data_IF_356944914433
#
_entry.id   IF_356944914433
#
_cell.length_a   1.000
_cell.length_b   1.000
_cell.length_c   1.000
_cell.angle_alpha   90.00
_cell.angle_beta   90.00
_cell.angle_gamma   90.00
#
_symmetry.space_group_name_H-M   'P 1'
#
loop_
_entity.id
_entity.type
_entity.pdbx_description
1 polymer ?
#
# COMPACT_ATOMS: atom_id res chain seq x y z
N UNK A 1 -8.27 -15.40 1.00
CA UNK A 1 -9.01 -14.67 0.15
C UNK A 1 -7.96 -13.48 0.31
N UNK A 2 -8.18 -12.78 -0.72
CA UNK A 2 -7.00 -11.86 -1.04
C UNK A 2 -6.78 -10.79 -0.10
N UNK A 3 -5.76 -10.50 -0.11
CA UNK A 3 -6.01 -8.85 0.97
C UNK A 3 -6.12 -7.63 0.21
N UNK A 4 -5.99 -7.76 -1.29
CA UNK A 4 -6.76 -6.81 -2.41
C UNK A 4 -8.20 -7.15 -2.46
N UNK A 5 -9.43 -7.87 -1.69
CA UNK A 5 -10.23 -8.60 -1.96
C UNK A 5 -11.50 -7.58 -0.94
N UNK A 6 -11.14 -6.67 -1.06
CA UNK A 6 -11.75 -5.54 0.77
C UNK A 6 -12.78 -4.28 0.60
N UNK A 7 -13.98 -3.89 1.09
CA UNK A 7 -14.50 -2.89 1.02
C UNK A 7 -13.73 -1.62 0.48
N UNK A 8 -12.63 -1.57 0.98
CA UNK A 8 -11.75 -0.03 0.86
C UNK A 8 -11.64 -0.40 -0.68
N UNK A 9 -10.99 -1.34 -1.34
CA UNK A 9 -10.80 -1.97 -2.30
C UNK A 9 -12.10 -1.06 -3.35
N UNK A 10 -13.06 -2.00 -3.04
CA UNK A 10 -14.68 -1.49 -3.90
C UNK A 10 -14.54 -0.11 -3.79
N UNK A 11 -14.94 0.76 -2.89
CA UNK A 11 -14.97 2.16 -2.69
C UNK A 11 -13.97 3.04 -3.32
N UNK A 12 -12.64 2.73 -3.47
CA UNK A 12 -11.66 3.17 -4.24
C UNK A 12 -11.93 3.18 -6.04
N UNK A 13 -12.85 2.32 -6.71
CA UNK A 13 -13.15 2.30 -7.88
C UNK A 13 -14.54 3.15 -7.85
N UNK A 14 -15.79 3.25 -6.76
CA UNK A 14 -16.90 3.50 -7.10
C UNK A 14 -17.24 5.19 -6.56
N UNK A 15 -16.24 5.59 -5.18
CA UNK A 15 -16.54 6.33 -4.69
C UNK A 15 -15.86 7.93 -5.92
N UNK A 16 -15.34 8.00 -6.68
CA UNK A 16 -14.84 8.85 -8.12
C UNK A 16 -16.22 9.09 -8.66
N UNK A 17 -16.61 7.86 -9.42
CA UNK A 17 -17.85 7.95 -9.93
C UNK A 17 -18.89 8.41 -9.21
N UNK A 18 -19.77 8.01 -8.77
CA UNK A 18 -20.89 7.85 -7.81
C UNK A 18 -21.04 9.51 -6.62
N UNK A 19 -19.84 9.87 -5.94
CA UNK A 19 -19.46 11.46 -5.42
C UNK A 19 -19.06 12.38 -5.81
N UNK A 20 -17.95 11.94 -6.73
CA UNK A 20 -16.92 13.06 -7.09
C UNK A 20 -17.28 13.60 -8.53
N UNK A 21 -18.13 12.86 -9.36
CA UNK A 21 -18.80 13.40 -10.51
C UNK A 21 -17.63 12.95 -11.98
N UNK A 22 -16.74 11.33 -11.20
CA UNK A 22 -15.08 11.27 -11.98
C UNK A 22 -16.23 10.41 -13.16
N UNK A 23 -16.24 10.22 -14.79
CA UNK A 23 -16.44 9.41 -15.21
C UNK A 23 -15.84 8.54 -15.46
N UNK A 24 -16.92 7.02 -15.59
CA UNK A 24 -16.18 5.67 -15.80
C UNK A 24 -14.86 5.48 -15.84
N UNK A 25 -14.62 5.81 -17.62
CA UNK A 25 -13.23 5.39 -18.47
C UNK A 25 -12.30 6.03 -17.53
N UNK A 26 -12.51 7.08 -17.25
CA UNK A 26 -11.28 7.76 -16.52
C UNK A 26 -11.10 7.61 -15.07
N UNK A 27 -11.86 7.12 -14.80
CA UNK A 27 -11.69 6.03 -13.11
C UNK A 27 -11.08 5.00 -13.36
N UNK A 28 -11.92 4.04 -14.15
CA UNK A 28 -11.09 2.97 -14.33
C UNK A 28 -9.35 2.98 -15.00
N UNK A 29 -9.16 4.09 -15.81
CA UNK A 29 -7.51 4.09 -16.15
C UNK A 29 -6.86 4.34 -15.24
N UNK A 30 -7.50 5.47 -13.93
CA UNK A 30 -6.93 6.11 -12.73
C UNK A 30 -6.48 4.92 -12.09
N UNK A 31 -7.53 3.69 -12.01
CA UNK A 31 -7.68 2.56 -10.85
C UNK A 31 -5.97 1.65 -11.58
N UNK A 32 -6.11 1.53 -12.75
CA UNK A 32 -4.91 0.58 -13.70
C UNK A 32 -3.79 1.79 -13.12
N UNK A 33 -3.32 2.98 -13.57
CA UNK A 33 -2.55 3.85 -13.18
C UNK A 33 -2.28 3.28 -12.02
N UNK A 34 -2.86 3.85 -10.95
CA UNK A 34 -2.82 3.35 -9.93
C UNK A 34 -2.13 2.27 -8.87
N UNK A 35 -2.24 1.41 -9.91
CA UNK A 35 -2.75 -0.15 -9.23
C UNK A 35 -0.98 -0.40 -10.26
N UNK A 36 -1.21 -0.31 -11.47
CA UNK A 36 0.57 -0.23 -11.79
C UNK A 36 1.73 0.53 -11.38
N UNK A 37 1.46 1.82 -11.19
CA UNK A 37 2.68 2.00 -10.13
C UNK A 37 2.85 1.37 -8.63
N UNK A 38 1.75 1.43 -7.71
CA UNK A 38 1.80 0.37 -6.67
C UNK A 38 2.42 -0.86 -6.76
N UNK A 39 2.56 -1.13 -7.91
CA UNK A 39 2.79 -2.81 -8.17
C UNK A 39 4.32 -2.89 -7.87
N UNK A 40 4.78 -1.53 -8.86
CA UNK A 40 5.97 -1.71 -8.77
C UNK A 40 7.07 -1.55 -7.36
N UNK A 41 6.56 -0.96 -6.82
CA UNK A 41 6.81 -0.41 -5.46
C UNK A 41 6.65 -2.04 -4.59
N UNK A 42 5.73 -2.85 -4.82
CA UNK A 42 5.42 -3.80 -4.39
C UNK A 42 6.79 -4.75 -4.70
N UNK A 43 6.97 -4.81 -6.53
CA UNK A 43 7.56 -6.21 -6.60
C UNK A 43 8.94 -6.06 -6.19
N UNK A 44 9.43 -4.04 -6.28
CA UNK A 44 11.16 -4.10 -5.53
C UNK A 44 10.92 -4.42 -4.00
N UNK A 45 9.92 -4.27 -3.07
CA UNK A 45 9.72 -4.44 -1.42
C UNK A 45 9.75 -5.53 -1.49
N UNK A 46 9.30 -6.90 -2.52
CA UNK A 46 8.80 -8.06 -2.21
C UNK A 46 10.03 -9.11 -2.39
N UNK A 47 10.78 -8.40 -3.80
CA UNK A 47 12.28 -8.96 -4.06
C UNK A 47 12.87 -8.94 -3.22
N UNK A 48 13.03 -8.52 -1.91
CA UNK A 48 14.15 -8.19 -0.78
C UNK A 48 13.48 -9.51 -0.12
N UNK A 49 12.57 -10.37 0.39
CA UNK A 49 12.11 -11.20 1.46
C UNK A 49 13.25 -12.34 0.99
N UNK A 50 13.22 -13.28 -0.34
CA UNK A 50 13.99 -13.82 -0.15
C UNK A 50 15.51 -13.52 0.08
N UNK A 51 16.07 -12.25 -0.20
CA UNK A 51 17.39 -11.81 -0.31
C UNK A 51 17.39 -11.64 1.25
N UNK A 52 17.06 -11.20 1.79
CA UNK A 52 17.57 -10.86 3.53
C UNK A 52 16.76 -11.95 4.45
N UNK A 53 15.96 -12.24 3.92
CA UNK A 53 15.07 -14.02 4.79
C UNK A 53 14.53 -13.12 6.09
N UNK A 54 14.73 -11.90 6.54
CA UNK A 54 13.84 -11.12 7.51
C UNK A 54 12.49 -10.33 7.28
N UNK A 55 11.77 -10.67 8.43
CA UNK A 55 10.69 -9.47 8.48
C UNK A 55 11.39 -8.04 8.11
N UNK A 56 10.43 -7.28 7.17
CA UNK A 56 10.25 -5.78 6.68
C UNK A 56 10.45 -4.73 7.58
N UNK A 57 10.07 -5.32 9.05
CA UNK A 57 10.47 -3.92 9.97
C UNK A 57 11.82 -4.53 10.72
N UNK A 58 12.11 -5.66 10.62
CA UNK A 58 13.69 -6.18 10.42
C UNK A 58 14.49 -5.03 9.65
N UNK A 59 14.54 -5.38 8.67
CA UNK A 59 15.02 -4.85 6.94
C UNK A 59 15.10 -3.09 7.18
N UNK A 60 14.23 -2.88 7.87
CA UNK A 60 13.82 -1.28 7.55
C UNK A 60 14.83 -0.55 8.48
N UNK A 61 15.15 -1.31 9.89
CA UNK A 61 16.62 -0.84 10.14
C UNK A 61 17.68 -0.64 9.90
N UNK A 62 18.19 -1.03 8.44
CA UNK A 62 18.96 -0.96 7.68
C UNK A 62 18.87 0.56 6.90
N UNK A 63 18.38 1.21 6.78
CA UNK A 63 17.89 2.42 6.33
C UNK A 63 17.59 3.45 7.46
N UNK A 64 17.30 3.23 8.54
CA UNK A 64 16.53 3.69 9.84
C UNK A 64 17.26 3.74 10.78
N UNK A 65 18.23 2.63 10.97
CA UNK A 65 18.91 2.10 12.14
C UNK A 65 17.92 1.81 12.96
N UNK A 66 18.82 1.31 14.61
CA UNK A 66 17.24 0.92 15.01
C UNK A 66 16.23 1.07 16.19
N UNK A 67 16.79 2.67 16.47
CA UNK A 67 16.09 3.74 16.87
C UNK A 67 15.19 4.15 15.68
N UNK A 68 15.43 4.84 14.88
CA UNK A 68 15.18 5.16 13.67
C UNK A 68 14.27 4.21 13.26
N UNK A 69 13.97 3.44 13.00
CA UNK A 69 13.74 2.22 12.82
C UNK A 69 11.44 2.23 13.45
N UNK A 70 11.87 3.11 14.39
CA UNK A 70 10.24 3.73 15.51
C UNK A 70 9.36 4.62 14.47
N UNK A 71 10.10 5.38 13.43
CA UNK A 71 9.23 6.13 12.79
C UNK A 71 8.35 5.38 11.80
N UNK A 72 8.89 4.66 10.93
CA UNK A 72 8.32 3.82 10.11
C UNK A 72 7.26 3.34 10.92
N UNK A 73 7.68 2.20 11.74
CA UNK A 73 6.90 1.00 12.65
C UNK A 73 5.86 2.17 13.43
N UNK A 74 6.22 3.44 13.85
CA UNK A 74 4.88 3.87 14.55
C UNK A 74 3.82 4.59 13.83
N UNK A 75 4.65 4.95 12.41
CA UNK A 75 3.38 5.73 11.19
C UNK A 75 2.62 4.52 10.70
N UNK A 76 3.39 3.18 10.47
CA UNK A 76 2.26 2.11 10.34
C UNK A 76 1.55 1.54 11.19
N UNK A 77 1.92 1.25 12.36
CA UNK A 77 0.83 1.04 13.92
C UNK A 77 -0.50 1.95 13.54
N UNK A 78 0.15 3.18 13.41
CA UNK A 78 -1.05 4.24 13.84
C UNK A 78 -1.69 4.20 12.51
N UNK A 79 -1.73 3.78 10.86
CA UNK A 79 -2.37 3.75 9.97
C UNK A 79 -3.22 2.76 9.89
N UNK A 80 -2.46 1.42 10.75
CA UNK A 80 -3.19 0.27 10.79
C UNK A 80 -4.49 -0.18 11.44
N UNK A 81 -4.29 0.71 12.71
CA UNK A 81 -4.70 0.79 13.77
C UNK A 81 -6.36 1.55 13.49
N UNK A 82 -5.92 2.96 13.07
CA UNK A 82 -7.22 3.73 13.09
C UNK A 82 -7.61 3.93 11.53
N UNK A 83 -6.59 3.60 10.48
CA UNK A 83 -6.90 3.92 8.92
C UNK A 83 -7.70 2.38 8.16
N UNK A 84 -7.39 1.27 9.12
CA UNK A 84 -8.51 0.24 8.65
C UNK A 84 -9.61 -0.26 9.59
#
# INVERSE_FOLDING_TARGET
>A
MSPNMEFATVYVGALPIILFGGGFWLTVLGCIIGTALGSITHAILSGMGPRFGVPQMVEGRAAFGFLGNFLPAGLSWLTASFGW
#
